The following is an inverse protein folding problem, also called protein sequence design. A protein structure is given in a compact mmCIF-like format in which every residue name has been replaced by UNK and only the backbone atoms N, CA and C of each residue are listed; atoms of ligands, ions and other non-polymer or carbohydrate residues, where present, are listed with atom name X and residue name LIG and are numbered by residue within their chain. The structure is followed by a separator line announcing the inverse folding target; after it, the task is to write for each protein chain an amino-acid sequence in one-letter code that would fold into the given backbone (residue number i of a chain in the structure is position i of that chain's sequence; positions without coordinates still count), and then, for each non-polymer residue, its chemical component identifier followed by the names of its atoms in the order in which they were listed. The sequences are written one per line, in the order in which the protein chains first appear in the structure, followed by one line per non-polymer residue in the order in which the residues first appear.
data_IF_246744959882
#
_entry.id   IF_246744959882
#
_cell.length_a   1.000
_cell.length_b   1.000
_cell.length_c   1.000
_cell.angle_alpha   90.00
_cell.angle_beta   90.00
_cell.angle_gamma   90.00
#
_symmetry.space_group_name_H-M   'P 1'
#
loop_
_entity.id
_entity.type
_entity.pdbx_description
1 polymer ?
#
# COMPACT_ATOMS: atom_id res chain seq x y z
N UNK A 1 -1.61 -16.34 -24.43
CA UNK A 1 -2.94 -16.97 -23.56
C UNK A 1 -4.26 -16.25 -24.30
N UNK A 2 -5.38 -17.15 -24.00
CA UNK A 2 -6.67 -16.95 -24.52
C UNK A 2 -7.55 -15.73 -23.52
N UNK A 3 -7.56 -14.48 -23.83
CA UNK A 3 -7.78 -13.69 -22.87
C UNK A 3 -9.46 -14.35 -22.43
N UNK A 4 -9.67 -13.96 -21.04
CA UNK A 4 -10.62 -14.78 -20.55
C UNK A 4 -11.06 -13.67 -19.27
N UNK A 5 -12.32 -13.51 -18.98
CA UNK A 5 -12.50 -12.65 -17.81
C UNK A 5 -12.09 -13.20 -16.60
N UNK A 6 -11.81 -14.76 -16.04
CA UNK A 6 -11.27 -15.27 -14.93
C UNK A 6 -9.66 -14.66 -14.52
N UNK A 7 -9.12 -15.30 -16.24
CA UNK A 7 -7.66 -15.06 -16.38
C UNK A 7 -7.11 -12.89 -15.94
N UNK A 8 -8.30 -12.33 -16.16
CA UNK A 8 -8.27 -11.01 -15.91
C UNK A 8 -8.15 -10.51 -14.10
N UNK A 9 -9.43 -11.22 -13.43
CA UNK A 9 -9.53 -11.21 -12.36
C UNK A 9 -8.38 -11.27 -11.66
N UNK A 10 -7.72 -12.98 -12.10
CA UNK A 10 -6.88 -13.64 -11.46
C UNK A 10 -5.69 -12.40 -11.88
N UNK A 11 -5.01 -11.87 -13.00
CA UNK A 11 -3.84 -11.10 -12.91
C UNK A 11 -4.34 -9.55 -12.52
N UNK A 12 -5.08 -9.14 -12.27
CA UNK A 12 -5.35 -7.83 -11.35
C UNK A 12 -5.34 -8.03 -10.31
N UNK A 13 -5.97 -9.01 -9.47
CA UNK A 13 -5.94 -9.78 -7.92
C UNK A 13 -4.82 -9.57 -7.63
N UNK A 14 -3.51 -10.27 -8.25
CA UNK A 14 -2.21 -10.46 -7.70
C UNK A 14 -1.75 -8.90 -8.17
N UNK A 15 -2.00 -8.38 -8.94
CA UNK A 15 -1.04 -6.93 -9.62
C UNK A 15 -2.05 -5.89 -7.86
N UNK A 16 -2.78 -5.77 -7.32
CA UNK A 16 -3.70 -5.03 -6.43
C UNK A 16 -2.68 -5.60 -4.92
N UNK A 17 -2.65 -7.13 -5.21
CA UNK A 17 -2.14 -7.70 -3.82
C UNK A 17 -0.72 -7.37 -3.73
N UNK A 18 0.10 -6.89 -4.96
CA UNK A 18 1.61 -6.63 -5.07
C UNK A 18 1.65 -5.04 -4.81
N UNK A 19 0.53 -4.33 -5.33
CA UNK A 19 0.38 -2.99 -4.90
C UNK A 19 0.19 -2.73 -3.09
N UNK A 20 -0.61 -3.26 -2.67
CA UNK A 20 -0.84 -3.55 -1.38
C UNK A 20 0.55 -3.86 -0.52
N UNK A 21 1.40 -4.57 -1.09
CA UNK A 21 2.88 -4.98 -0.08
C UNK A 21 3.40 -3.62 -0.04
N UNK A 22 3.53 -2.94 -1.23
CA UNK A 22 4.72 -2.25 -1.25
C UNK A 22 4.65 -1.19 0.00
N UNK A 23 3.53 -1.12 0.79
CA UNK A 23 3.71 0.03 2.04
C UNK A 23 3.85 -1.51 3.34
N UNK A 24 3.46 -2.56 3.53
CA UNK A 24 4.34 -3.42 3.83
C UNK A 24 5.58 -4.03 4.00
N UNK A 25 6.32 -4.13 3.02
CA UNK A 25 7.37 -3.86 2.94
C UNK A 25 8.54 -2.82 3.04
N UNK A 26 8.20 -1.44 3.11
CA UNK A 26 8.86 -0.77 3.32
C UNK A 26 9.10 -0.59 5.47
N UNK A 27 8.39 -1.84 5.69
CA UNK A 27 8.41 -1.57 7.19
C UNK A 27 9.41 -3.35 7.06
N UNK A 28 10.34 -3.32 7.45
CA UNK A 28 11.52 -4.87 7.68
C UNK A 28 10.61 -5.10 9.08
N UNK A 29 10.24 -5.80 9.27
CA UNK A 29 9.97 -6.62 10.52
C UNK A 29 10.24 -8.14 10.11
N UNK A 30 11.09 -8.93 10.39
CA UNK A 30 11.55 -10.41 10.59
C UNK A 30 10.82 -10.84 12.02
N UNK A 31 10.12 -12.33 11.57
CA UNK A 31 10.05 -12.73 12.90
C UNK A 31 10.99 -12.78 13.75
N UNK A 32 10.66 -12.31 14.99
CA UNK A 32 11.12 -12.42 16.16
C UNK A 32 12.29 -10.92 16.61
N UNK A 33 12.04 -10.24 15.66
CA UNK A 33 12.16 -8.56 16.07
C UNK A 33 11.87 -7.58 16.83
N UNK A 34 12.68 -7.61 18.00
CA UNK A 34 12.58 -6.63 18.96
C UNK A 34 11.55 -5.61 18.66
N UNK A 35 11.12 -4.99 19.73
CA UNK A 35 10.16 -3.66 19.50
C UNK A 35 10.91 -2.56 19.07
N UNK A 36 12.06 -2.41 19.35
CA UNK A 36 12.76 -0.98 19.06
C UNK A 36 13.52 -1.14 17.69
N UNK A 37 13.73 -2.30 16.95
CA UNK A 37 14.32 -2.23 16.06
C UNK A 37 13.16 -2.16 14.86
N UNK A 38 12.08 -3.17 15.46
CA UNK A 38 10.55 -2.49 14.73
C UNK A 38 10.33 -1.19 14.30
N UNK A 39 10.51 -0.49 15.33
CA UNK A 39 9.97 1.20 15.55
C UNK A 39 11.09 1.94 14.72
N UNK A 40 12.50 1.29 14.74
CA UNK A 40 13.69 1.75 14.41
C UNK A 40 13.07 1.87 12.30
N UNK A 41 12.58 0.50 12.02
CA UNK A 41 12.16 0.84 10.60
C UNK A 41 11.17 1.62 10.60
N UNK A 42 10.00 1.63 11.28
CA UNK A 42 9.07 2.71 11.20
C UNK A 42 9.94 4.04 10.33
N UNK A 43 10.47 4.59 12.03
CA UNK A 43 11.41 6.02 12.19
C UNK A 43 11.90 6.17 10.80
N UNK A 44 12.42 5.16 9.93
CA UNK A 44 13.26 5.50 8.62
C UNK A 44 12.46 4.71 7.77
N UNK A 45 10.99 4.99 7.20
CA UNK A 45 10.57 4.63 6.15
C UNK A 45 10.89 5.79 5.46
N UNK A 46 11.38 5.55 3.94
CA UNK A 46 11.61 6.11 3.13
C UNK A 46 10.17 6.54 1.96
N UNK A 47 10.05 7.62 2.35
CA UNK A 47 9.32 8.17 1.46
C UNK A 47 9.26 8.31 -0.14
N UNK A 48 10.43 8.57 -0.67
CA UNK A 48 10.61 8.71 -2.12
C UNK A 48 10.81 7.15 -2.74
N UNK A 49 11.18 6.77 -1.85
CA UNK A 49 11.17 4.88 -2.26
C UNK A 49 9.74 4.35 -1.88
N UNK A 50 9.18 5.07 -1.27
CA UNK A 50 7.54 4.52 -1.20
C UNK A 50 7.05 4.82 -2.49
N UNK A 51 7.10 6.39 -3.53
CA UNK A 51 6.49 6.79 -3.92
C UNK A 51 6.90 6.15 -5.42
N UNK A 52 7.77 6.19 -5.60
CA UNK A 52 8.38 5.63 -6.54
C UNK A 52 7.76 4.09 -6.86
N UNK A 53 7.63 3.04 -5.62
CA UNK A 53 7.37 1.28 -5.83
C UNK A 53 6.00 1.88 -6.44
N UNK A 54 5.48 2.97 -5.29
CA UNK A 54 3.90 2.83 -6.03
C UNK A 54 3.81 3.06 -7.09
N UNK A 55 4.48 4.19 -7.42
CA UNK A 55 4.29 4.76 -9.78
C UNK A 55 4.72 3.87 -10.21
N UNK A 56 5.92 3.15 -9.80
CA UNK A 56 6.11 2.13 -10.97
C UNK A 56 5.16 0.72 -10.77
N UNK A 57 3.98 0.51 -9.54
CA UNK A 57 2.87 -0.57 -9.55
C UNK A 57 1.80 0.11 -10.34
N UNK A 58 1.55 1.29 -10.74
CA UNK A 58 0.41 2.01 -11.07
C UNK A 58 0.99 1.60 -12.70
N UNK A 59 2.10 2.36 -13.18
CA UNK A 59 2.50 2.17 -14.53
C UNK A 59 2.34 0.61 -15.13
N UNK A 60 2.85 -0.19 -14.30
CA UNK A 60 2.80 -1.64 -14.75
C UNK A 60 1.43 -1.98 -15.13
N UNK A 61 0.27 -1.71 -13.94
CA UNK A 61 -0.80 -2.05 -14.06
C UNK A 61 -1.80 -1.42 -15.12
N UNK A 62 -1.21 -0.13 -15.98
CA UNK A 62 -1.75 0.55 -16.83
C UNK A 62 -1.15 -0.34 -17.82
N UNK A 63 0.12 -0.67 -18.20
CA UNK A 63 0.70 -1.76 -19.02
C UNK A 63 -0.12 -2.71 -19.17
N UNK A 64 -0.62 -3.68 -17.82
CA UNK A 64 -0.88 -4.58 -18.03
C UNK A 64 -2.66 -4.38 -18.68
N UNK A 65 -3.24 -3.26 -18.52
CA UNK A 65 -4.55 -2.84 -18.70
C UNK A 65 -4.59 -3.05 -20.16
N UNK A 66 -3.27 -2.16 -20.91
CA UNK A 66 -3.06 -1.97 -22.26
C UNK A 66 -3.00 -3.66 -23.04
N UNK A 67 -2.11 -4.81 -22.22
CA UNK A 67 -2.02 -5.75 -22.80
C UNK A 67 -3.13 -7.06 -23.13
N UNK A 68 -3.95 -6.69 -21.94
CA UNK A 68 -5.31 -7.27 -21.89
C UNK A 68 -6.45 -6.72 -22.58
N UNK A 69 -6.36 -5.60 -23.30
CA UNK A 69 -7.23 -4.87 -24.08
C UNK A 69 -6.93 -5.50 -25.23
N UNK A 70 -5.56 -5.75 -26.20
CA UNK A 70 -4.92 -6.35 -27.13
C UNK A 70 -5.53 -7.62 -26.98
N UNK A 71 -5.06 -8.49 -26.57
CA UNK A 71 -5.61 -9.56 -26.12
C UNK A 71 -6.74 -10.48 -26.39
N UNK A 72 -7.50 -9.34 -25.78
CA UNK A 72 -9.08 -9.51 -25.79
C UNK A 72 -9.70 -9.36 -27.13
N UNK A 73 -9.01 -8.30 -28.04
CA UNK A 73 -9.26 -8.13 -28.99
C UNK A 73 -9.07 -8.98 -30.10
N UNK A 74 -7.73 -8.90 -30.37
CA UNK A 74 -7.34 -10.53 -30.98
C UNK A 74 -7.78 -11.50 -30.94
N UNK A 75 -8.50 -12.11 -29.78
CA UNK A 75 -9.53 -13.57 -29.41
C UNK A 75 -10.78 -12.70 -30.10
N UNK A 76 -11.24 -11.82 -30.07
CA UNK A 76 -12.24 -11.29 -30.99
C UNK A 76 -12.17 -11.46 -33.00
N UNK A 77 -10.88 -11.50 -33.24
CA UNK A 77 -10.21 -11.62 -34.82
C UNK A 77 -9.95 -10.37 -35.14
N UNK A 78 -9.75 -9.47 -34.54
CA UNK A 78 -9.39 -8.09 -35.30
C UNK A 78 -7.82 -7.96 -35.14
N UNK A 79 -7.41 -7.53 -35.99
CA UNK A 79 -5.78 -7.30 -36.89
C UNK A 79 -5.24 -6.73 -36.16
N UNK A 80 -4.04 -7.33 -35.31
CA UNK A 80 -3.04 -6.71 -34.24
C UNK A 80 -2.56 -5.63 -34.94
N UNK A 81 -1.97 -5.14 -36.02
CA UNK A 81 -1.58 -4.06 -36.88
C UNK A 81 -2.37 -2.26 -36.37
N UNK A 82 -3.68 -2.74 -36.12
CA UNK A 82 -4.63 -1.72 -36.22
C UNK A 82 -4.99 -1.55 -34.49
N UNK A 83 -4.87 -2.47 -33.73
CA UNK A 83 -5.24 -2.32 -31.98
C UNK A 83 -4.48 -1.64 -31.47
N UNK A 84 -3.10 -1.67 -31.64
CA UNK A 84 -1.95 -1.17 -30.67
C UNK A 84 -2.13 0.47 -30.65
N UNK A 85 -2.90 1.22 -31.63
CA UNK A 85 -3.37 2.74 -31.86
C UNK A 85 -4.06 3.03 -31.12
N UNK A 86 -5.51 1.98 -31.58
CA UNK A 86 -6.62 1.92 -30.83
C UNK A 86 -6.67 1.94 -29.08
N UNK A 87 -5.97 0.82 -28.58
CA UNK A 87 -5.26 0.40 -27.27
C UNK A 87 -4.72 1.71 -26.82
N UNK A 88 -3.75 2.04 -27.18
CA UNK A 88 -2.53 3.12 -26.61
C UNK A 88 -3.85 4.28 -26.53
N UNK A 89 -4.59 4.92 -26.82
CA UNK A 89 -5.37 5.96 -27.16
C UNK A 89 -6.73 5.88 -25.99
N UNK A 90 -6.98 4.43 -26.13
CA UNK A 90 -8.24 4.52 -25.03
C UNK A 90 -7.58 4.06 -23.61
N UNK A 91 -6.58 3.24 -23.44
CA UNK A 91 -6.23 3.02 -22.12
C UNK A 91 -4.98 3.47 -22.06
N UNK A 92 -4.90 4.91 -21.76
CA UNK A 92 -3.35 5.74 -22.03
C UNK A 92 -2.69 5.79 -20.62
N UNK A 93 -1.79 5.90 -20.17
CA UNK A 93 -0.74 5.70 -19.29
C UNK A 93 -0.31 6.94 -18.58
N UNK A 94 -0.56 6.58 -17.12
CA UNK A 94 -0.85 8.19 -16.15
C UNK A 94 -2.18 8.48 -16.09
N UNK A 95 -3.50 7.34 -16.43
CA UNK A 95 -4.78 7.74 -16.16
C UNK A 95 -4.86 6.99 -14.94
N UNK A 96 -4.54 6.33 -14.16
CA UNK A 96 -4.69 5.71 -12.90
C UNK A 96 -4.08 6.41 -12.07
N UNK A 97 -2.67 6.89 -12.76
CA UNK A 97 -1.93 7.86 -11.74
C UNK A 97 -2.77 8.78 -11.19
N UNK A 98 -3.66 9.77 -12.31
CA UNK A 98 -3.54 11.44 -12.20
C UNK A 98 -4.87 11.02 -11.28
N UNK A 99 -5.74 9.62 -11.39
CA UNK A 99 -6.50 9.62 -10.25
C UNK A 99 -6.73 9.45 -8.95
N UNK A 100 -5.70 8.75 -8.82
CA UNK A 100 -4.92 8.32 -7.52
C UNK A 100 -3.76 9.59 -6.80
N UNK A 101 -3.88 10.46 -7.58
CA UNK A 101 -2.73 11.05 -7.14
C UNK A 101 -3.19 11.51 -5.63
N UNK A 102 -4.40 12.09 -5.55
CA UNK A 102 -4.45 13.05 -4.19
C UNK A 102 -4.23 12.13 -3.33
N UNK A 103 -5.02 10.62 -3.28
CA UNK A 103 -5.14 9.73 -2.32
C UNK A 103 -3.66 9.01 -1.75
N UNK A 104 -3.04 9.15 -2.81
CA UNK A 104 -1.15 8.80 -3.03
C UNK A 104 -0.67 9.93 -2.02
N UNK A 105 -0.60 10.82 -2.31
CA UNK A 105 -0.53 11.76 -1.39
C UNK A 105 -0.70 12.17 -0.22
N UNK A 106 -2.19 12.21 0.02
CA UNK A 106 -2.59 11.69 1.68
C UNK A 106 -1.57 10.46 2.20
N UNK A 107 -1.70 9.60 1.77
CA UNK A 107 -0.96 8.28 2.40
C UNK A 107 0.54 8.69 2.50
N UNK A 108 1.70 9.93 1.82
CA UNK A 108 2.81 9.95 1.47
C UNK A 108 2.78 10.71 2.97
N UNK A 109 1.83 11.76 3.09
CA UNK A 109 2.01 12.98 3.67
C UNK A 109 1.69 11.86 5.54
N UNK A 110 0.77 11.11 5.48
CA UNK A 110 0.20 9.93 6.90
C UNK A 110 1.48 9.05 7.04
N UNK A 111 2.52 8.74 6.04
CA UNK A 111 3.65 8.02 6.45
C UNK A 111 4.82 8.82 6.55
N UNK A 112 4.93 10.63 6.82
CA UNK A 112 5.90 11.14 7.28
C UNK A 112 5.35 11.03 9.23
N UNK A 113 3.78 11.60 8.95
CA UNK A 113 3.26 11.51 10.66
C UNK A 113 3.91 10.16 11.06
N UNK A 114 3.53 9.24 11.01
CA UNK A 114 3.67 7.63 11.12
C UNK A 114 5.24 7.78 11.70
N UNK A 115 6.03 8.02 10.61
CA UNK A 115 7.47 7.94 11.17
C UNK A 115 8.33 8.49 12.04
N UNK A 116 7.49 9.90 11.98
CA UNK A 116 7.53 10.91 13.18
C UNK A 116 7.34 10.69 14.27
N UNK A 117 6.05 10.05 14.46
CA UNK A 117 5.50 9.13 15.72
C UNK A 117 6.49 8.71 16.07
N UNK A 118 7.23 7.50 15.33
CA UNK A 118 7.70 7.03 15.61
C UNK A 118 9.11 7.08 16.08
N UNK A 119 9.52 7.93 15.80
CA UNK A 119 11.22 8.75 16.07
C UNK A 119 10.68 9.23 17.50
N UNK A 120 9.60 9.68 17.66
CA UNK A 120 9.05 10.44 19.14
C UNK A 120 9.10 9.08 20.34
N UNK A 121 8.02 8.35 20.18
CA UNK A 121 7.85 7.27 20.72
C UNK A 121 9.56 6.34 20.86
N UNK A 122 10.62 6.12 20.09
CA UNK A 122 12.17 6.02 20.32
C UNK A 122 12.32 6.72 21.09
N UNK A 123 12.61 8.16 21.26
CA UNK A 123 13.06 9.28 21.65
C UNK A 123 12.85 9.09 23.35
N UNK A 124 11.42 9.14 23.65
CA UNK A 124 10.58 8.93 24.95
C UNK A 124 11.23 7.61 25.69
N UNK A 125 11.34 6.32 24.65
CA UNK A 125 11.93 5.31 25.58
C UNK A 125 12.92 5.45 26.22
N UNK A 126 14.10 5.58 25.21
CA UNK A 126 15.50 5.71 25.36
C UNK A 126 16.05 6.84 26.54
N UNK A 127 15.10 8.08 26.52
CA UNK A 127 15.07 8.68 27.55
C UNK A 127 14.78 8.43 29.07
N UNK A 128 13.81 7.44 29.03
CA UNK A 128 13.36 7.21 30.43
C UNK A 128 14.16 5.34 30.70
N UNK A 129 14.77 5.24 30.04
CA UNK A 129 15.52 3.76 30.19
C UNK A 129 16.69 4.52 30.84
N UNK A 130 17.48 5.32 30.87
CA UNK A 130 18.48 5.59 31.29
C UNK A 130 19.23 5.05 33.13
N UNK A 131 17.98 4.72 33.54
CA UNK A 131 18.48 4.42 35.52
C UNK A 131 17.51 3.65 35.66
N UNK A 132 17.25 2.44 35.95
CA UNK A 132 16.40 1.08 36.14
C UNK A 132 14.91 1.18 35.29
N UNK A 133 14.95 -0.23 34.74
CA UNK A 133 13.94 -0.84 34.16
C UNK A 133 13.29 -0.41 32.96
N UNK A 134 13.07 -1.44 31.73
CA UNK A 134 11.94 -2.50 31.92
C UNK A 134 12.99 -3.44 30.51
N UNK A 135 13.67 -4.62 30.37
CA UNK A 135 13.62 -5.51 29.51
C UNK A 135 12.70 -6.50 30.11
N UNK A 136 11.13 -6.76 29.59
CA UNK A 136 10.51 -8.10 29.22
C UNK A 136 9.27 -8.18 28.72
N UNK A 137 9.02 -8.90 27.70
CA UNK A 137 7.48 -9.12 26.94
C UNK A 137 7.70 -9.15 25.35
N UNK A 138 7.78 -9.45 24.41
CA UNK A 138 7.06 -11.12 25.02
C UNK A 138 7.32 -12.10 24.15
N UNK A 139 7.41 -13.61 24.83
CA UNK A 139 7.37 -14.57 24.28
C UNK A 139 5.98 -14.95 24.86
N UNK A 140 4.80 -14.99 23.98
CA UNK A 140 3.44 -15.96 24.11
C UNK A 140 2.86 -15.81 22.88
N UNK A 141 1.92 -16.62 22.00
CA UNK A 141 1.33 -16.59 20.94
C UNK A 141 -0.20 -16.20 21.04
N UNK A 142 0.25 -14.78 20.49
CA UNK A 142 -0.95 -13.90 20.71
C UNK A 142 -0.70 -13.57 18.92
N UNK A 143 -2.15 -13.79 18.17
CA UNK A 143 -2.13 -13.50 16.75
C UNK A 143 -2.55 -11.84 16.26
N UNK A 144 -1.91 -11.18 17.48
CA UNK A 144 -1.91 -9.75 17.12
C UNK A 144 -0.88 -9.36 17.74
N UNK A 145 0.42 -8.27 17.29
CA UNK A 145 1.46 -7.95 17.96
C UNK A 145 0.94 -6.88 19.03
N UNK A 146 -0.03 -6.09 18.36
CA UNK A 146 -0.60 -5.39 19.69
C UNK A 146 -1.09 -5.42 20.99
N UNK A 147 -1.97 -6.92 20.71
CA UNK A 147 -2.34 -7.26 21.81
C UNK A 147 -1.31 -8.05 23.10
N UNK A 148 0.07 -8.32 22.48
CA UNK A 148 1.46 -8.22 23.04
C UNK A 148 1.66 -7.02 23.73
N UNK A 149 1.63 -6.22 23.73
CA UNK A 149 2.18 -4.65 23.58
C UNK A 149 1.34 -4.16 25.04
N UNK A 150 0.00 -4.35 25.23
CA UNK A 150 -0.63 -4.19 25.94
C UNK A 150 -0.94 -5.21 27.20
N UNK A 151 -0.42 -6.27 27.52
CA UNK A 151 -0.44 -6.94 28.83
C UNK A 151 0.96 -6.93 29.43
N UNK A 152 2.13 -6.52 28.98
CA UNK A 152 3.57 -6.69 29.57
C UNK A 152 3.79 -5.48 30.59
N UNK A 153 3.27 -4.34 30.06
CA UNK A 153 3.18 -3.04 31.39
C UNK A 153 2.04 -3.12 32.36
N UNK A 154 3.00 -3.41 33.64
CA UNK A 154 2.72 -3.22 34.69
C UNK A 154 1.22 -2.44 35.44
N UNK A 155 0.53 -2.25 35.49
CA UNK A 155 -0.31 -0.99 36.66
C UNK A 155 0.71 -0.60 37.49
N UNK A 156 1.69 0.33 37.18
CA UNK A 156 2.25 0.97 38.42
C UNK A 156 3.07 2.13 37.53
N UNK A 157 2.97 3.43 37.34
CA UNK A 157 4.19 4.42 36.79
C UNK A 157 4.77 3.89 35.45
N UNK A 158 3.98 3.73 34.26
CA UNK A 158 4.58 4.48 33.50
C UNK A 158 4.42 6.18 33.32
N UNK A 159 5.27 6.62 32.83
CA UNK A 159 5.75 8.23 32.87
C UNK A 159 4.47 8.16 31.88
N UNK A 160 3.58 9.63 31.71
CA UNK A 160 2.68 10.04 31.46
C UNK A 160 2.86 10.41 30.10
N UNK A 161 4.16 10.51 30.03
CA UNK A 161 5.21 11.14 28.46
C UNK A 161 5.34 10.02 27.67
N UNK A 162 5.55 8.52 28.22
CA UNK A 162 5.52 7.22 27.19
C UNK A 162 4.21 7.13 26.65
N UNK A 163 3.27 6.85 27.39
CA UNK A 163 1.85 6.80 27.15
C UNK A 163 1.44 7.97 26.17
N UNK A 164 1.64 8.70 26.27
CA UNK A 164 1.24 10.08 25.18
C UNK A 164 1.67 9.81 23.85
N UNK A 165 3.30 9.55 23.96
CA UNK A 165 3.21 9.09 22.35
C UNK A 165 3.35 7.79 22.11
N UNK A 166 3.13 7.11 22.24
CA UNK A 166 2.43 5.50 22.45
C UNK A 166 0.73 5.85 21.57
N UNK A 167 0.45 6.17 22.39
CA UNK A 167 -1.54 6.89 22.00
C UNK A 167 -1.50 7.52 20.91
N UNK A 168 0.08 8.43 20.67
CA UNK A 168 0.24 9.34 19.09
C UNK A 168 0.23 8.19 18.23
N UNK A 169 1.77 7.31 18.41
CA UNK A 169 2.02 6.69 17.51
C UNK A 169 0.49 5.70 16.84
N UNK A 170 -0.19 5.00 17.80
CA UNK A 170 -1.17 3.81 17.50
C UNK A 170 -1.98 4.92 16.86
N UNK A 171 -2.47 6.38 16.88
CA UNK A 171 -3.57 6.84 15.95
C UNK A 171 -3.13 7.23 14.50
N UNK A 172 -1.68 7.50 14.40
CA UNK A 172 -0.58 7.99 13.38
C UNK A 172 -0.96 6.26 12.51
N UNK A 173 -0.47 5.00 13.24
CA UNK A 173 -0.39 4.31 12.46
C UNK A 173 -2.29 3.49 11.90
N UNK A 174 -3.02 3.77 12.77
CA UNK A 174 -4.81 3.02 12.42
C UNK A 174 -4.82 4.26 11.40
N UNK A 175 -4.31 5.73 11.16
CA UNK A 175 -4.58 6.37 10.04
C UNK A 175 -4.26 5.85 8.42
N UNK A 176 -2.87 5.32 8.87
CA UNK A 176 -1.86 4.69 7.77
C UNK A 176 -2.82 3.85 7.14
N UNK A 177 -2.57 2.69 8.21
CA UNK A 177 -3.66 1.44 7.49
C UNK A 177 -5.22 1.58 6.77
N UNK A 178 -5.95 2.60 7.55
CA UNK A 178 -7.14 2.32 6.84
C UNK A 178 -6.98 3.34 4.88
N UNK A 179 -6.26 4.35 5.51
CA UNK A 179 -5.75 5.15 4.35
C UNK A 179 -5.06 3.98 2.51
N UNK A 180 -4.23 3.03 3.63
CA UNK A 180 -3.91 2.24 2.29
C UNK A 180 -4.52 1.43 2.00
N UNK A 181 -5.13 0.99 2.83
CA UNK A 181 -6.49 0.17 2.48
C UNK A 181 -7.55 0.52 1.14
N UNK A 182 -8.42 2.23 1.61
CA UNK A 182 -8.84 2.88 1.15
C UNK A 182 -8.16 3.12 -0.48
N UNK A 183 -6.89 3.17 -0.04
CA UNK A 183 -6.09 3.32 -1.69
C UNK A 183 -5.69 2.15 -2.45
N UNK A 184 -5.81 1.05 -2.25
CA UNK A 184 -5.43 -0.14 -2.93
C UNK A 184 -7.30 -0.30 -3.12
N UNK A 185 -8.40 -0.50 -2.37
CA UNK A 185 -9.66 -0.46 -3.04
C UNK A 185 -9.79 0.86 -4.17
N UNK A 186 -9.30 1.86 -4.19
CA UNK A 186 -9.88 2.95 -5.00
C UNK A 186 -8.92 1.86 -6.66
N UNK A 187 -7.84 2.13 -6.22
CA UNK A 187 -7.24 1.23 -7.30
C UNK A 187 -7.57 0.31 -8.00
N UNK A 188 -8.21 -0.44 -7.56
CA UNK A 188 -9.18 -1.57 -7.98
C UNK A 188 -10.44 -1.00 -8.32
N UNK A 189 -11.29 -0.48 -7.79
CA UNK A 189 -12.12 0.69 -8.72
C UNK A 189 -11.84 1.04 -9.88
N UNK A 190 -11.25 1.67 -9.67
CA UNK A 190 -10.30 2.41 -11.07
C UNK A 190 -9.69 1.69 -12.31
N UNK A 191 -9.51 0.33 -11.77
CA UNK A 191 -8.90 -0.83 -12.72
C UNK A 191 -10.07 -0.87 -13.40
N UNK A 192 -11.42 -1.24 -12.53
CA UNK A 192 -12.07 -2.08 -13.15
C UNK A 192 -13.56 -1.23 -14.23
N UNK A 193 -13.71 0.49 -13.83
CA UNK A 193 -13.93 1.20 -14.48
C UNK A 193 -13.28 1.75 -15.60
N UNK A 194 -11.77 1.67 -15.85
CA UNK A 194 -10.74 1.77 -16.51
C UNK A 194 -11.07 0.70 -17.69
N UNK A 195 -11.38 -0.28 -17.48
CA UNK A 195 -11.61 -1.16 -18.21
C UNK A 195 -12.89 -1.06 -18.79
N UNK A 196 -13.72 -0.87 -18.27
CA UNK A 196 -15.44 -0.86 -18.71
C UNK A 196 -15.27 0.18 -19.41
N UNK A 197 -15.25 1.28 -18.93
CA UNK A 197 -15.58 2.87 -20.25
C UNK A 197 -14.28 2.43 -21.27
N UNK A 198 -13.46 2.07 -21.23
CA UNK A 198 -12.47 1.48 -22.31
C UNK A 198 -12.85 0.75 -23.18
N UNK A 199 -13.60 -0.31 -22.85
CA UNK A 199 -13.97 -1.57 -24.10
C UNK A 199 -15.19 -0.73 -24.69
N UNK A 200 -16.42 0.38 -24.39
CA UNK A 200 -17.12 0.76 -24.52
C UNK A 200 -16.56 2.00 -25.71
N UNK A 201 -15.55 2.29 -25.31
CA UNK A 201 -15.11 3.46 -26.19
C UNK A 201 -14.27 2.51 -27.86
N UNK A 202 -13.48 1.53 -26.84
CA UNK A 202 -13.31 0.51 -28.50
C UNK A 202 -14.57 -0.06 -29.41
N UNK A 203 -15.38 -0.27 -29.19
CA UNK A 203 -16.36 -0.68 -29.48
C UNK A 203 -16.77 0.58 -30.19
N UNK A 204 -17.29 1.58 -29.99
CA UNK A 204 -17.58 2.88 -30.68
C UNK A 204 -16.68 3.66 -32.13
N UNK A 205 -15.01 3.06 -31.65
CA UNK A 205 -13.90 3.05 -32.64
C UNK A 205 -14.33 2.60 -33.93
N UNK A 206 -14.32 1.10 -33.45
CA UNK A 206 -14.64 -0.37 -34.46
C UNK A 206 -15.69 -0.01 -35.34
N UNK A 207 -17.12 0.32 -34.75
CA UNK A 207 -18.23 0.14 -35.10
C UNK A 207 -18.45 1.27 -36.50
N UNK A 208 -17.49 2.50 -36.32
CA UNK A 208 -16.94 3.38 -37.24
C UNK A 208 -16.31 2.76 -37.98
#
# INVERSE_FOLDING_TARGET
MTWSSEAFCEEFGVAISEFHKIFANQIVVAPNTDWHSAMLSVSNLSLVKLQVDLFDSIETIEQKLQRNAVECLETMGYDSRYLESIVVDVFRLGTLRSFLYRDINAVLDQSTYLSQSARDLLAVVDKHSGIKGMVIGFITGYNNPIDGLLHGFGKGSLNIEIQNAQIRFQQQAQLFNSSTEKLAMDLKVMILRTWNDGVAQIQNKIEL
#
